data_IF_576808989139
#
_entry.id   IF_576808989139
#
_cell.length_a   1.000
_cell.length_b   1.000
_cell.length_c   1.000
_cell.angle_alpha   90.00
_cell.angle_beta   90.00
_cell.angle_gamma   90.00
#
_symmetry.space_group_name_H-M   'P 1'
#
loop_
_entity.id
_entity.type
_entity.pdbx_description
1 polymer ?
#
# COMPACT_ATOMS: atom_id res chain seq x y z
N UNK A 1 21.56 6.39 -0.50
CA UNK A 1 21.16 5.27 -0.50
C UNK A 1 19.97 5.29 -0.53
N UNK A 2 19.30 4.25 -1.21
CA UNK A 2 18.26 3.90 -1.78
C UNK A 2 17.12 3.81 -0.53
N UNK A 3 17.37 3.24 0.53
CA UNK A 3 16.28 3.05 1.87
C UNK A 3 15.88 4.38 2.16
N UNK A 4 14.92 4.85 2.18
CA UNK A 4 14.34 5.98 2.15
C UNK A 4 13.87 6.47 3.56
N UNK A 5 12.99 5.25 3.66
CA UNK A 5 12.49 6.02 5.22
C UNK A 5 12.39 3.99 6.02
N UNK A 6 12.47 4.25 7.19
CA UNK A 6 12.07 2.75 8.14
C UNK A 6 11.10 3.39 8.85
N UNK A 7 9.70 2.52 9.35
CA UNK A 7 8.89 3.13 10.66
C UNK A 7 9.07 1.79 11.29
N UNK A 8 9.20 2.43 12.54
CA UNK A 8 9.03 1.07 13.63
C UNK A 8 7.49 1.90 13.92
N UNK A 9 6.36 0.93 13.85
CA UNK A 9 4.88 1.23 14.07
C UNK A 9 4.56 0.41 15.63
N UNK A 10 4.99 -0.63 15.52
CA UNK A 10 5.36 -1.45 16.56
C UNK A 10 6.43 -2.42 17.24
N UNK A 11 6.97 -2.83 18.02
CA UNK A 11 8.08 -4.09 18.48
C UNK A 11 7.85 -5.15 17.61
N UNK A 12 6.63 -5.72 16.58
CA UNK A 12 6.71 -6.77 15.89
C UNK A 12 6.05 -6.17 14.52
N UNK A 13 5.79 -4.53 14.05
CA UNK A 13 5.59 -4.09 12.86
C UNK A 13 6.64 -3.53 12.36
N UNK A 14 7.02 -3.17 11.38
CA UNK A 14 7.76 -2.56 10.67
C UNK A 14 7.21 -2.01 9.16
N UNK A 15 7.57 -1.03 8.59
CA UNK A 15 7.47 -0.45 6.88
C UNK A 15 8.75 0.19 6.34
N UNK A 16 9.26 -0.29 5.33
CA UNK A 16 9.84 0.11 4.77
C UNK A 16 9.68 0.71 3.60
N UNK A 17 10.04 1.57 3.05
CA UNK A 17 9.92 2.26 2.09
C UNK A 17 11.84 2.82 1.21
N UNK A 18 11.79 2.49 -0.20
CA UNK A 18 12.81 2.44 -1.62
C UNK A 18 12.36 3.64 -2.06
N UNK A 19 13.50 4.62 -1.92
CA UNK A 19 13.61 5.49 -3.17
C UNK A 19 13.91 5.09 -4.47
N UNK A 20 13.68 4.26 -5.29
CA UNK A 20 13.98 3.84 -7.05
C UNK A 20 14.85 4.75 -7.82
N UNK A 21 15.95 5.37 -7.18
CA UNK A 21 17.11 5.99 -7.89
C UNK A 21 18.30 5.32 -9.04
N UNK A 22 18.29 4.09 -8.95
CA UNK A 22 18.87 3.39 -9.53
C UNK A 22 18.18 2.75 -10.94
N UNK A 23 19.38 2.20 -11.55
CA UNK A 23 18.78 1.74 -13.52
C UNK A 23 18.82 0.63 -13.01
N UNK A 24 17.36 -0.20 -13.96
CA UNK A 24 17.89 -1.68 -14.23
C UNK A 24 18.95 -2.34 -14.08
N UNK A 25 19.46 -1.99 -14.83
CA UNK A 25 21.03 -2.88 -14.56
C UNK A 25 21.36 -2.82 -13.32
N UNK A 26 21.44 -1.85 -12.21
CA UNK A 26 21.93 -1.65 -10.93
C UNK A 26 21.26 -2.59 -10.14
N UNK A 27 20.01 -2.58 -10.29
CA UNK A 27 19.01 -3.12 -9.43
C UNK A 27 19.01 -4.37 -9.69
N UNK A 28 18.68 -5.17 -10.83
CA UNK A 28 18.85 -6.51 -11.21
C UNK A 28 20.44 -7.28 -10.97
N UNK A 29 21.64 -6.72 -10.92
CA UNK A 29 22.69 -7.44 -10.26
C UNK A 29 22.79 -7.34 -9.15
N UNK A 30 21.91 -6.91 -8.13
CA UNK A 30 22.42 -6.79 -6.44
C UNK A 30 21.20 -7.55 -5.88
N UNK A 31 20.40 -8.31 -6.81
CA UNK A 31 19.16 -9.56 -6.23
C UNK A 31 18.90 -10.96 -6.86
N UNK A 32 18.97 -11.74 -6.13
CA UNK A 32 18.71 -13.06 -6.35
C UNK A 32 17.67 -13.10 -6.61
N UNK A 33 17.14 -13.98 -7.50
CA UNK A 33 15.04 -14.08 -8.01
C UNK A 33 15.47 -15.69 -8.14
N UNK A 34 14.60 -16.05 -7.38
CA UNK A 34 13.99 -17.38 -7.80
C UNK A 34 13.41 -17.50 -9.23
N UNK A 35 13.13 -18.68 -9.55
CA UNK A 35 12.68 -19.18 -10.69
C UNK A 35 11.60 -18.81 -11.47
N UNK A 36 10.50 -18.34 -10.34
CA UNK A 36 9.11 -17.72 -9.91
C UNK A 36 9.46 -16.10 -10.13
N UNK A 37 10.06 -16.06 -9.79
CA UNK A 37 10.02 -14.74 -10.04
C UNK A 37 10.87 -14.28 -10.81
N UNK A 38 11.82 -14.42 -11.46
CA UNK A 38 12.77 -14.27 -12.74
C UNK A 38 11.46 -14.80 -13.55
N UNK A 39 10.33 -15.57 -14.06
CA UNK A 39 9.47 -15.64 -15.14
C UNK A 39 8.77 -14.81 -15.38
N UNK A 40 8.09 -14.15 -13.94
CA UNK A 40 7.18 -13.04 -13.56
C UNK A 40 8.00 -11.46 -13.57
N UNK A 41 9.05 -11.18 -13.68
CA UNK A 41 10.03 -10.29 -13.88
C UNK A 41 10.35 -10.13 -15.30
N UNK A 42 10.31 -11.22 -15.76
CA UNK A 42 10.74 -11.45 -17.20
C UNK A 42 9.15 -11.05 -18.26
N UNK A 43 8.22 -11.25 -17.96
CA UNK A 43 6.93 -11.07 -18.16
C UNK A 43 6.59 -9.48 -18.43
N UNK A 44 7.44 -8.92 -17.19
CA UNK A 44 6.98 -7.33 -17.48
C UNK A 44 7.65 -6.61 -18.55
N UNK A 45 6.73 -5.98 -19.20
CA UNK A 45 7.13 -4.90 -20.38
C UNK A 45 7.47 -3.58 -19.80
N UNK A 46 7.59 -2.94 -18.78
CA UNK A 46 7.87 -1.40 -18.44
C UNK A 46 8.86 -1.96 -17.61
N UNK A 47 9.86 -0.87 -18.14
CA UNK A 47 11.00 -0.78 -16.59
C UNK A 47 10.92 -0.47 -15.54
N UNK A 48 9.59 0.77 -15.19
CA UNK A 48 9.36 1.27 -14.48
C UNK A 48 8.51 0.20 -13.51
N UNK A 49 7.93 -1.10 -14.09
CA UNK A 49 7.40 -2.02 -13.18
C UNK A 49 8.81 -3.00 -12.83
N UNK A 50 9.31 -3.02 -13.52
CA UNK A 50 11.01 -3.99 -13.57
C UNK A 50 11.42 -3.22 -12.49
N UNK A 51 11.89 -2.62 -12.39
CA UNK A 51 12.65 -2.02 -11.35
C UNK A 51 11.54 -1.60 -10.09
N UNK A 52 10.29 -1.58 -9.93
CA UNK A 52 9.95 -1.08 -8.73
C UNK A 52 10.05 -2.73 -7.90
N UNK A 53 9.76 -3.88 -9.08
CA UNK A 53 10.08 -5.41 -8.81
C UNK A 53 10.93 -5.75 -7.83
N UNK A 54 12.45 -5.09 -8.73
CA UNK A 54 13.45 -5.02 -8.26
C UNK A 54 13.75 -4.74 -6.65
N UNK A 55 13.19 -3.39 -6.77
CA UNK A 55 12.75 -2.39 -5.16
C UNK A 55 12.51 -3.15 -4.21
N UNK A 56 11.29 -4.48 -4.66
CA UNK A 56 10.82 -5.02 -3.32
C UNK A 56 11.68 -5.86 -2.73
N UNK A 57 12.79 -6.50 -4.09
CA UNK A 57 13.59 -7.51 -3.25
C UNK A 57 14.85 -7.23 -2.42
N UNK A 58 15.22 -5.43 -2.45
CA UNK A 58 15.84 -4.82 -2.03
C UNK A 58 15.23 -4.44 -0.37
N UNK A 59 14.47 -4.25 -0.79
CA UNK A 59 13.50 -3.72 0.82
C UNK A 59 13.22 -5.55 1.69
N UNK A 60 12.92 -6.51 1.02
CA UNK A 60 12.93 -7.58 1.78
C UNK A 60 14.50 -8.23 2.20
N UNK A 61 15.80 -7.64 1.47
CA UNK A 61 16.56 -7.94 2.13
C UNK A 61 17.35 -7.12 3.31
N UNK A 62 16.59 -5.59 3.23
CA UNK A 62 16.84 -4.80 4.40
C UNK A 62 15.62 -5.14 6.03
N UNK A 63 15.13 -5.91 5.55
CA UNK A 63 14.00 -6.55 6.56
C UNK A 63 14.63 -8.21 7.43
N UNK A 64 15.88 -8.57 5.98
CA UNK A 64 16.35 -9.80 6.52
C UNK A 64 15.82 -10.93 5.82
N UNK A 65 15.04 -10.79 4.67
CA UNK A 65 14.51 -11.81 4.01
C UNK A 65 14.94 -11.62 2.61
N UNK A 66 15.03 -12.54 1.65
CA UNK A 66 15.37 -12.68 0.33
C UNK A 66 14.13 -13.16 -0.09
N UNK A 67 13.78 -13.27 -1.60
CA UNK A 67 13.41 -13.46 -2.65
C UNK A 67 12.87 -15.25 -2.84
N UNK A 68 13.45 -15.60 -2.15
CA UNK A 68 12.52 -17.02 -1.48
C UNK A 68 11.88 -17.20 -0.59
N UNK A 69 12.21 -16.42 0.11
CA UNK A 69 11.32 -16.01 1.67
C UNK A 69 9.85 -15.68 1.42
N UNK A 70 9.58 -15.36 -0.05
CA UNK A 70 8.58 -14.89 -0.28
C UNK A 70 7.44 -15.49 -1.30
N UNK A 71 6.46 -15.82 -1.56
CA UNK A 71 5.38 -16.91 -1.60
C UNK A 71 4.24 -15.65 -2.21
N UNK A 72 3.84 -16.03 -3.79
CA UNK A 72 2.34 -15.59 -3.56
C UNK A 72 1.52 -16.32 -3.72
N UNK A 73 -0.14 -16.53 -2.81
CA UNK A 73 -1.26 -17.31 -3.38
C UNK A 73 -1.86 -17.37 -4.74
N UNK A 74 -3.09 -18.38 -5.21
CA UNK A 74 -3.59 -18.27 -6.23
C UNK A 74 -4.05 -17.10 -6.70
N UNK A 75 -4.68 -16.10 -5.51
CA UNK A 75 -5.08 -15.11 -5.64
C UNK A 75 -3.95 -13.54 -6.04
N UNK A 76 -3.24 -13.64 -5.92
CA UNK A 76 -1.71 -13.06 -5.98
C UNK A 76 -1.04 -12.13 -4.63
N UNK A 77 -2.02 -12.84 -3.13
CA UNK A 77 -1.55 -11.72 -2.13
C UNK A 77 -0.11 -12.58 -1.54
N UNK A 78 1.16 -11.97 -1.57
CA UNK A 78 2.44 -12.17 -0.99
C UNK A 78 1.78 -12.66 0.46
N UNK A 79 3.00 -13.64 0.75
CA UNK A 79 3.45 -14.07 2.68
C UNK A 79 4.79 -14.32 2.18
N UNK A 80 5.53 -14.40 3.72
CA UNK A 80 6.40 -14.64 3.90
C UNK A 80 6.36 -16.42 4.60
N UNK A 81 7.41 -16.95 4.49
CA UNK A 81 7.59 -18.96 5.11
C UNK A 81 7.85 -18.73 6.63
N UNK A 82 8.02 -17.66 7.09
CA UNK A 82 8.05 -17.54 8.54
C UNK A 82 6.54 -17.40 9.41
N UNK A 83 5.24 -17.13 8.25
CA UNK A 83 4.12 -16.94 8.74
C UNK A 83 3.64 -15.52 9.29
N UNK A 84 5.01 -14.32 8.87
CA UNK A 84 4.39 -12.70 9.34
C UNK A 84 3.63 -12.55 8.16
N UNK A 85 2.99 -11.83 8.13
CA UNK A 85 1.85 -10.83 7.67
C UNK A 85 3.46 -9.75 6.63
N UNK A 86 2.71 -9.89 5.35
CA UNK A 86 3.65 -8.67 4.39
C UNK A 86 2.57 -8.18 3.73
N UNK A 87 2.66 -6.75 3.39
CA UNK A 87 2.10 -6.28 2.61
C UNK A 87 2.87 -5.68 1.44
N UNK A 88 2.77 -5.16 0.12
CA UNK A 88 3.68 -4.99 -1.01
C UNK A 88 2.81 -3.77 -1.80
N UNK A 89 3.82 -1.99 -1.90
CA UNK A 89 3.03 -1.48 -2.77
C UNK A 89 4.08 -0.98 -3.68
N UNK A 90 3.73 -0.25 -4.46
CA UNK A 90 4.66 0.91 -5.33
C UNK A 90 4.15 2.17 -6.40
N UNK A 91 4.77 3.19 -6.42
CA UNK A 91 3.95 4.41 -7.14
C UNK A 91 4.97 4.96 -7.52
N UNK A 92 5.03 4.81 -9.05
CA UNK A 92 6.73 5.94 -9.34
C UNK A 92 7.77 5.52 -8.78
N UNK A 93 8.52 6.33 -8.43
CA UNK A 93 10.17 6.26 -7.91
C UNK A 93 10.06 5.70 -6.63
N UNK A 94 8.62 5.12 -6.03
CA UNK A 94 8.78 4.40 -4.51
C UNK A 94 8.30 3.23 -4.67
N UNK A 95 8.71 2.07 -3.77
CA UNK A 95 8.52 0.97 -3.40
C UNK A 95 8.19 1.07 -1.98
N UNK A 96 7.36 0.32 -1.23
CA UNK A 96 7.36 0.14 0.11
C UNK A 96 6.52 -1.13 0.91
N UNK A 97 7.03 -1.66 1.94
CA UNK A 97 6.46 -3.18 2.44
C UNK A 97 5.91 -2.86 3.96
N UNK A 98 5.60 -3.74 4.51
CA UNK A 98 5.34 -3.61 5.43
C UNK A 98 5.19 -4.93 6.09
N UNK A 99 5.59 -5.38 7.35
CA UNK A 99 5.84 -6.29 8.13
C UNK A 99 5.87 -6.62 9.28
N UNK A 100 4.75 -7.43 9.43
CA UNK A 100 3.98 -7.57 10.64
C UNK A 100 3.56 -8.97 11.65
N UNK A 101 3.88 -9.17 12.77
CA UNK A 101 2.58 -10.37 13.55
C UNK A 101 1.45 -10.19 13.27
N UNK A 102 0.60 -9.01 12.79
CA UNK A 102 -0.90 -8.75 12.28
C UNK A 102 -1.17 -8.86 11.27
N UNK A 103 -2.68 -9.26 10.94
CA UNK A 103 -2.98 -8.69 9.16
C UNK A 103 -2.54 -7.19 8.98
N UNK A 104 -2.02 -6.87 7.89
CA UNK A 104 -1.41 -5.36 7.19
C UNK A 104 -1.51 -5.42 5.88
N UNK A 105 -2.08 -4.14 5.45
CA UNK A 105 -2.04 -3.39 4.26
C UNK A 105 -1.49 -2.32 4.35
N UNK A 106 -0.78 -1.74 2.62
CA UNK A 106 0.04 -0.83 2.45
C UNK A 106 -0.43 -0.29 1.04
N UNK A 107 -0.48 0.97 1.07
CA UNK A 107 -0.68 1.64 -0.23
C UNK A 107 0.26 2.68 -0.21
N UNK A 108 0.71 3.29 -1.53
CA UNK A 108 1.62 4.20 -2.02
C UNK A 108 1.51 5.28 -2.70
N UNK A 109 0.83 5.98 -3.04
CA UNK A 109 0.37 7.20 -4.28
C UNK A 109 1.10 8.47 -4.17
N UNK A 110 1.19 8.59 -5.63
CA UNK A 110 1.50 10.15 -5.85
C UNK A 110 0.26 10.88 -6.08
N UNK A 111 0.07 12.14 -5.02
CA UNK A 111 -0.75 12.80 -4.69
C UNK A 111 -0.82 13.51 -6.75
N UNK A 112 -1.90 13.62 -7.06
CA UNK A 112 -2.08 14.58 -8.38
C UNK A 112 -3.43 14.64 -9.50
N UNK A 113 -4.01 15.57 -9.69
CA UNK A 113 -4.82 15.93 -10.18
C UNK A 113 -5.52 15.03 -11.00
N UNK A 114 -5.04 13.75 -11.16
CA UNK A 114 -5.89 12.34 -12.09
C UNK A 114 -6.90 12.05 -10.96
N UNK A 115 -6.43 12.07 -10.01
CA UNK A 115 -7.65 11.28 -8.90
C UNK A 115 -8.52 11.81 -8.78
N UNK A 116 -9.12 13.28 -9.05
CA UNK A 116 -9.98 14.31 -9.58
C UNK A 116 -11.12 13.52 -10.25
N UNK A 117 -10.88 12.59 -11.01
CA UNK A 117 -11.15 12.21 -12.24
C UNK A 117 -12.03 11.18 -11.91
N UNK A 118 -11.42 10.32 -11.19
CA UNK A 118 -11.54 9.01 -10.84
C UNK A 118 -12.07 8.82 -9.21
N UNK A 119 -12.67 10.10 -8.52
CA UNK A 119 -13.03 9.82 -7.34
C UNK A 119 -14.35 9.47 -7.07
N UNK A 120 -15.42 9.63 -8.15
CA UNK A 120 -16.69 8.84 -8.18
C UNK A 120 -16.61 7.22 -7.83
N UNK A 121 -15.61 6.67 -8.46
CA UNK A 121 -15.54 5.16 -8.38
C UNK A 121 -14.88 4.74 -6.87
N UNK A 122 -14.43 5.24 -5.72
CA UNK A 122 -14.54 5.48 -4.58
C UNK A 122 -15.22 6.56 -3.49
N UNK A 123 -15.16 7.32 -4.22
CA UNK A 123 -16.20 8.07 -3.12
C UNK A 123 -17.42 8.22 -3.59
N UNK A 124 -18.22 8.43 -2.24
CA UNK A 124 -20.16 8.06 -2.65
C UNK A 124 -20.38 9.94 -2.72
N UNK A 125 -21.43 10.70 -3.30
CA UNK A 125 -21.77 11.77 -3.66
C UNK A 125 -21.99 12.90 -2.60
N UNK A 126 -22.15 12.06 -1.32
CA UNK A 126 -22.25 13.03 0.00
C UNK A 126 -20.89 13.27 0.89
N UNK A 127 -19.84 11.70 0.45
CA UNK A 127 -18.38 12.48 1.27
C UNK A 127 -18.00 13.16 -0.04
N UNK A 128 -18.07 13.70 -0.80
CA UNK A 128 -17.43 14.05 -2.13
C UNK A 128 -17.89 15.98 -1.83
N UNK A 129 -19.23 15.63 -1.90
CA UNK A 129 -19.87 17.31 -1.50
C UNK A 129 -18.94 17.66 -0.27
N UNK A 130 -18.85 17.11 0.87
CA UNK A 130 -18.35 17.34 2.26
C UNK A 130 -16.95 17.76 1.78
N UNK A 131 -16.08 17.27 0.54
CA UNK A 131 -14.21 16.93 0.36
C UNK A 131 -14.52 18.66 -0.96
N UNK A 132 -15.40 19.01 -1.14
CA UNK A 132 -14.94 20.20 -2.06
C UNK A 132 -14.84 21.61 -1.98
N UNK A 133 -15.23 21.56 0.00
CA UNK A 133 -15.05 22.94 0.59
C UNK A 133 -13.56 22.93 0.73
N UNK A 134 -12.47 22.21 0.38
CA UNK A 134 -11.01 22.35 0.53
C UNK A 134 -10.51 22.98 -0.58
N UNK A 135 -8.92 23.45 -0.39
CA UNK A 135 -8.20 23.91 -1.76
C UNK A 135 -8.53 22.53 -2.64
N UNK A 136 -8.03 22.88 -3.38
CA UNK A 136 -7.63 22.18 -4.73
C UNK A 136 -6.39 20.90 -4.32
N UNK A 137 -5.56 21.79 -3.93
CA UNK A 137 -4.07 20.74 -3.19
C UNK A 137 -4.66 19.73 -2.19
N UNK A 138 -5.36 19.92 -0.92
CA UNK A 138 -5.92 19.92 0.07
C UNK A 138 -7.14 18.56 -0.40
N UNK A 139 -7.79 18.66 -1.31
CA UNK A 139 -8.71 17.83 -2.17
C UNK A 139 -8.17 16.91 -2.48
N UNK A 140 -6.86 17.20 -3.35
CA UNK A 140 -6.71 15.97 -3.99
C UNK A 140 -5.34 15.08 -2.77
N UNK A 141 -5.17 15.99 -2.00
CA UNK A 141 -4.73 15.19 -0.45
C UNK A 141 -5.36 13.99 0.00
N UNK A 142 -6.52 14.65 0.30
CA UNK A 142 -7.70 14.20 0.79
C UNK A 142 -8.50 12.87 0.30
N UNK A 143 -8.15 12.75 -1.23
CA UNK A 143 -8.62 11.80 -2.09
C UNK A 143 -7.90 10.84 -2.30
N UNK A 144 -6.33 11.36 -2.08
CA UNK A 144 -5.46 10.48 -1.86
C UNK A 144 -5.58 9.56 -1.30
N UNK A 145 -5.26 9.67 0.48
CA UNK A 145 -5.50 9.22 1.38
C UNK A 145 -6.57 8.43 1.25
N UNK A 146 -7.68 8.58 1.27
CA UNK A 146 -9.03 8.02 0.70
C UNK A 146 -8.84 6.62 0.27
N UNK A 147 -8.20 6.67 -1.37
CA UNK A 147 -7.84 5.89 -2.01
C UNK A 147 -6.96 5.04 -1.47
N UNK A 148 -5.97 5.54 -0.75
CA UNK A 148 -4.89 4.23 -0.47
C UNK A 148 -5.19 3.55 0.68
N UNK A 149 -6.52 4.13 1.95
CA UNK A 149 -6.76 3.69 2.86
C UNK A 149 -7.91 2.46 2.40
N UNK A 150 -8.41 2.84 0.95
CA UNK A 150 -9.30 1.47 0.75
C UNK A 150 -8.30 0.16 0.09
N UNK A 151 -7.34 1.11 -0.75
CA UNK A 151 -6.51 -0.34 -1.48
C UNK A 151 -5.87 -0.67 -0.52
N UNK A 152 -5.75 -0.45 0.70
CA UNK A 152 -4.93 -1.10 1.95
C UNK A 152 -5.69 -2.02 2.78
N UNK A 153 -6.90 -1.87 2.80
CA UNK A 153 -8.29 -2.38 3.41
C UNK A 153 -8.31 -3.60 2.37
N UNK A 154 -8.33 -3.62 1.23
CA UNK A 154 -8.31 -4.38 0.01
C UNK A 154 -7.09 -4.98 0.26
N UNK A 155 -6.40 -5.10 0.43
CA UNK A 155 -5.16 -6.16 0.22
C UNK A 155 -4.49 -6.94 1.86
N UNK A 156 -5.46 -6.23 2.46
CA UNK A 156 -6.05 -7.24 4.05
C UNK A 156 -6.60 -8.50 3.74
N UNK A 157 -7.82 -7.97 2.91
CA UNK A 157 -9.22 -8.74 3.04
C UNK A 157 -8.82 -9.61 1.77
N UNK A 158 -8.63 -9.53 0.26
CA UNK A 158 -8.45 -9.72 -1.06
C UNK A 158 -9.45 -10.45 -1.36
N UNK A 159 -10.83 -9.95 -0.92
CA UNK A 159 -11.68 -10.71 -1.71
C UNK A 159 -12.50 -10.21 -2.46
N UNK A 160 -12.81 -10.79 -3.47
CA UNK A 160 -13.78 -10.65 -5.21
C UNK A 160 -14.93 -9.81 -4.41
N UNK A 161 -15.44 -9.23 -5.25
CA UNK A 161 -16.60 -8.45 -4.97
C UNK A 161 -16.81 -7.26 -4.10
N UNK A 162 -15.69 -6.90 -3.05
CA UNK A 162 -15.88 -5.94 -2.36
C UNK A 162 -15.39 -4.71 -3.35
N UNK A 163 -16.45 -3.70 -3.13
CA UNK A 163 -16.70 -2.41 -3.58
C UNK A 163 -16.08 -1.08 -3.08
N UNK A 164 -15.14 -0.43 -3.24
CA UNK A 164 -14.89 0.80 -2.26
C UNK A 164 -15.10 1.71 -2.23
N UNK A 165 -16.48 2.02 -3.08
CA UNK A 165 -17.10 3.30 -3.21
C UNK A 165 -18.26 2.39 -1.81
N UNK A 166 -18.72 1.53 -2.16
CA UNK A 166 -19.79 0.80 -1.50
C UNK A 166 -19.60 0.34 0.04
N UNK A 167 -18.50 -0.32 0.13
CA UNK A 167 -18.35 -1.66 0.79
C UNK A 167 -17.45 -0.90 2.65
N UNK A 168 -16.29 -0.04 1.75
CA UNK A 168 -14.98 0.52 2.40
C UNK A 168 -15.78 2.16 2.73
N UNK A 169 -15.70 2.67 4.30
CA UNK A 169 -16.07 3.54 4.70
C UNK A 169 -14.98 4.24 5.44
N UNK A 170 -14.15 5.22 5.11
CA UNK A 170 -12.99 5.82 5.68
C UNK A 170 -13.66 7.07 6.77
N UNK A 171 -13.57 7.03 7.72
CA UNK A 171 -14.05 7.82 9.22
C UNK A 171 -13.72 9.21 8.16
N UNK A 172 -14.22 10.48 8.49
CA UNK A 172 -13.85 11.88 8.53
C UNK A 172 -12.54 12.11 9.59
N UNK A 173 -11.43 12.99 9.00
CA UNK A 173 -10.41 12.98 9.25
C UNK A 173 -9.72 14.30 8.87
N UNK A 174 -8.82 15.19 9.97
CA UNK A 174 -8.11 16.40 9.23
C UNK A 174 -7.07 16.07 8.46
N UNK A 175 -6.14 16.65 7.89
CA UNK A 175 -5.18 16.50 6.77
C UNK A 175 -3.47 16.44 7.93
N UNK A 176 -3.95 16.84 9.32
CA UNK A 176 -2.80 16.84 10.14
C UNK A 176 -2.87 15.57 10.72
N UNK A 177 -3.49 14.74 10.61
CA UNK A 177 -4.30 13.70 11.14
C UNK A 177 -3.23 12.49 10.74
N UNK A 178 -2.58 11.95 11.56
CA UNK A 178 -1.69 10.67 11.22
C UNK A 178 -2.76 9.31 11.17
N UNK A 179 -3.88 9.91 12.17
CA UNK A 179 -4.48 8.46 11.98
C UNK A 179 -6.27 8.63 12.52
N UNK A 180 -6.97 7.30 11.50
CA UNK A 180 -8.51 7.46 11.40
C UNK A 180 -8.39 6.20 11.57
N UNK A 181 -9.56 5.92 11.05
CA UNK A 181 -10.40 4.24 11.25
C UNK A 181 -11.43 4.21 9.88
N UNK A 182 -11.82 3.29 9.20
CA UNK A 182 -12.54 2.76 8.63
C UNK A 182 -13.19 1.40 8.70
N UNK A 183 -14.12 1.30 8.27
CA UNK A 183 -15.09 -0.02 8.01
C UNK A 183 -15.28 -0.39 6.87
N UNK A 184 -15.33 -1.95 6.88
CA UNK A 184 -15.51 -2.41 5.76
C UNK A 184 -16.81 -3.00 6.17
N UNK A 185 -17.73 -3.13 5.63
CA UNK A 185 -19.70 -3.79 5.11
C UNK A 185 -19.73 -4.54 3.80
N UNK A 186 -19.16 -5.84 3.95
CA UNK A 186 -19.11 -7.04 3.04
C UNK A 186 -20.00 -8.38 3.18
N UNK A 187 -20.96 -8.52 2.74
CA UNK A 187 -21.64 -10.27 2.84
C UNK A 187 -21.99 -10.23 4.31
N UNK A 188 -23.07 -9.40 4.97
CA UNK A 188 -22.89 -9.36 6.35
C UNK A 188 -21.99 -9.18 7.33
N UNK A 189 -20.92 -9.08 7.43
CA UNK A 189 -19.71 -8.86 7.79
C UNK A 189 -19.15 -7.61 8.27
N UNK A 190 -19.00 -6.76 9.31
CA UNK A 190 -18.46 -5.66 9.52
C UNK A 190 -16.97 -6.00 10.02
N UNK A 191 -16.02 -5.38 9.51
CA UNK A 191 -14.52 -5.33 10.00
C UNK A 191 -13.67 -4.03 10.20
N UNK A 192 -13.37 -3.53 11.17
CA UNK A 192 -13.08 -2.36 11.49
C UNK A 192 -11.63 -2.10 10.81
N UNK A 193 -10.99 -1.10 10.65
CA UNK A 193 -10.11 -0.71 10.80
C UNK A 193 -9.10 0.12 10.95
N UNK A 194 -7.64 0.54 11.73
CA UNK A 194 -6.96 1.22 12.13
C UNK A 194 -6.04 2.08 10.75
N UNK A 195 -6.64 3.16 10.19
CA UNK A 195 -5.52 3.73 8.65
C UNK A 195 -4.57 4.90 9.34
N UNK A 196 -3.79 4.03 8.96
CA UNK A 196 -2.46 5.42 9.33
C UNK A 196 -2.06 5.79 8.22
N UNK A 197 -1.53 7.38 8.72
CA UNK A 197 -0.87 8.11 7.60
C UNK A 197 0.00 8.42 7.31
N UNK A 198 1.23 8.80 6.15
CA UNK A 198 2.46 9.51 6.15
C UNK A 198 2.41 10.14 4.61
N UNK A 199 3.31 10.98 4.80
CA UNK A 199 3.25 11.86 3.46
C UNK A 199 4.70 12.31 3.33
N UNK A 200 5.07 12.33 2.38
CA UNK A 200 6.63 12.67 1.67
C UNK A 200 6.23 12.97 0.37
N UNK A 201 7.46 13.58 -0.12
CA UNK A 201 7.58 14.20 -1.31
C UNK A 201 6.51 14.08 -2.67
N UNK A 202 5.33 14.83 -2.20
CA UNK A 202 4.01 14.35 -2.78
C UNK A 202 3.66 13.12 -3.21
N UNK A 203 3.80 12.00 -2.31
CA UNK A 203 3.54 11.16 -2.15
C UNK A 203 2.80 11.05 -0.60
N UNK A 204 1.75 9.93 -1.06
CA UNK A 204 0.89 9.58 0.50
C UNK A 204 1.17 7.75 0.63
N UNK A 205 1.53 7.82 1.38
CA UNK A 205 1.77 6.49 2.02
C UNK A 205 0.41 5.91 3.00
N UNK A 206 -0.18 4.69 2.86
CA UNK A 206 -1.10 4.51 3.69
C UNK A 206 -0.66 3.36 4.24
N UNK A 207 -1.46 2.90 5.43
CA UNK A 207 -1.41 1.50 5.90
C UNK A 207 -2.11 0.99 7.07
N UNK A 208 -2.83 0.27 6.89
CA UNK A 208 -3.95 -0.32 7.60
C UNK A 208 -3.75 -1.98 8.62
N UNK A 209 -4.71 -1.58 9.86
CA UNK A 209 -4.32 -3.00 10.40
C UNK A 209 -6.47 -3.08 10.95
N UNK A 210 -6.54 -4.43 10.35
CA UNK A 210 -7.34 -5.00 11.43
C UNK A 210 -7.68 -4.81 13.01
N UNK A 211 -8.91 -4.41 13.14
CA UNK A 211 -9.09 -4.70 14.95
C UNK A 211 -9.92 -5.53 14.89
N UNK A 212 -8.90 -6.03 15.54
CA UNK A 212 -9.29 -7.42 16.37
C UNK A 212 -10.83 -6.80 17.65
N UNK A 213 -11.84 -7.69 17.26
CA UNK A 213 -12.96 -7.19 17.71
C UNK A 213 -12.75 -7.94 19.26
N UNK A 214 -13.17 -6.81 20.38
CA UNK A 214 -12.70 -7.15 21.91
C UNK A 214 -14.32 -7.52 22.44
#
# INVERSE_FOLDING_TARGET
MPLFKTIQYTQETTLYVWHITETFSELYEQVHLNTISTQRHNGMKSQLHQRAFLSVRKLLAEAGYTDFDLYYDTSGKPHLNDNKYISITHSHEFAAIIISNQTVGIDIELQREKILRIADKFVDTAELSRLQSFSTDDYIRKLTEKKGAKEAIFKICNEKGISFKNHIKVSPFELDQKETTAILDFEKKQQWFTICFDEFDSFTLVYAFEKNEQ
#
